data_IF_488360172953
#
_entry.id   IF_488360172953
#
_cell.length_a   1.000
_cell.length_b   1.000
_cell.length_c   1.000
_cell.angle_alpha   90.00
_cell.angle_beta   90.00
_cell.angle_gamma   90.00
#
_symmetry.space_group_name_H-M   'P 1'
#
loop_
_entity.id
_entity.type
_entity.pdbx_description
1 polymer ?
#
# COMPACT_ATOMS: atom_id res chain seq x y z
N UNK A 1 -10.78 21.25 6.35
CA UNK A 1 -10.71 20.47 5.43
C UNK A 1 -9.70 20.51 4.03
N UNK A 2 -10.14 21.69 3.56
CA UNK A 2 -9.38 21.24 1.99
C UNK A 2 -7.59 21.76 1.82
N UNK A 3 -8.09 22.32 2.71
CA UNK A 3 -5.63 22.92 2.45
C UNK A 3 -5.50 21.76 3.03
N UNK A 4 -5.65 20.42 4.00
CA UNK A 4 -5.23 19.23 4.76
C UNK A 4 -5.51 17.93 3.51
N UNK A 5 -6.42 18.47 2.43
CA UNK A 5 -6.54 17.17 1.00
C UNK A 5 -5.82 17.23 0.56
N UNK A 6 -5.39 19.16 -0.19
CA UNK A 6 -4.01 19.41 -0.89
C UNK A 6 -2.80 18.67 -0.26
N UNK A 7 -2.77 19.53 0.73
CA UNK A 7 -0.84 18.73 1.30
C UNK A 7 -1.35 17.32 1.27
N UNK A 8 -2.24 16.48 1.83
CA UNK A 8 -2.04 14.98 1.73
C UNK A 8 -2.21 14.67 0.05
N UNK A 9 -2.70 15.22 -0.77
CA UNK A 9 -3.02 14.69 -2.18
C UNK A 9 -1.34 15.54 -3.17
N UNK A 10 -0.89 16.38 -2.36
CA UNK A 10 0.76 17.08 -3.13
C UNK A 10 1.96 17.10 -2.44
N UNK A 11 1.52 16.50 -1.10
CA UNK A 11 3.14 16.00 -0.30
C UNK A 11 3.31 14.75 -0.80
N UNK A 12 4.93 14.28 -1.11
CA UNK A 12 5.35 13.15 -1.42
C UNK A 12 5.56 11.93 -0.06
N UNK A 13 4.84 10.75 -0.04
CA UNK A 13 4.27 10.07 0.97
C UNK A 13 5.42 9.39 1.33
N UNK A 14 6.72 9.24 0.91
CA UNK A 14 7.56 9.19 1.54
C UNK A 14 8.31 7.94 0.40
N UNK A 15 8.30 8.14 -1.07
CA UNK A 15 8.94 7.30 -1.64
C UNK A 15 10.47 7.21 -1.55
N UNK A 16 11.08 5.60 -1.50
CA UNK A 16 11.99 5.40 -1.78
C UNK A 16 12.58 5.16 -3.10
N UNK A 17 13.82 5.63 -3.35
CA UNK A 17 14.56 6.16 -4.35
C UNK A 17 15.08 4.73 -4.74
N UNK A 18 14.72 4.46 -6.31
CA UNK A 18 15.07 2.91 -7.03
C UNK A 18 16.81 2.64 -6.71
N UNK A 19 17.29 1.57 -6.85
CA UNK A 19 18.65 1.45 -6.43
C UNK A 19 19.20 1.59 -7.79
N UNK A 20 20.09 2.20 -8.12
CA UNK A 20 20.91 2.20 -9.71
C UNK A 20 21.53 1.15 -9.52
N UNK A 21 22.25 0.69 -8.27
CA UNK A 21 23.07 -0.34 -8.12
C UNK A 21 22.57 -1.40 -7.32
N UNK A 22 22.04 -2.77 -7.44
CA UNK A 22 21.74 -3.69 -6.80
C UNK A 22 22.66 -4.25 -6.10
N UNK A 23 22.41 -4.07 -4.58
CA UNK A 23 23.12 -4.47 -3.74
C UNK A 23 24.45 -5.87 -4.01
N UNK A 24 25.64 -5.43 -4.39
CA UNK A 24 26.34 -6.77 -4.65
C UNK A 24 26.22 -7.35 -3.71
N UNK A 25 26.30 -9.14 -4.10
CA UNK A 25 25.94 -10.02 -3.36
C UNK A 25 27.05 -10.61 -2.36
N UNK A 26 26.92 -10.27 -0.94
CA UNK A 26 28.08 -11.23 0.03
C UNK A 26 27.71 -12.86 -0.51
N UNK A 27 28.50 -13.10 -1.11
CA UNK A 27 28.58 -14.45 -0.91
C UNK A 27 28.92 -14.95 -0.10
N UNK A 28 28.38 -15.36 1.35
CA UNK A 28 28.33 -16.45 2.11
C UNK A 28 29.36 -17.62 1.65
N UNK A 29 30.19 -17.55 1.85
CA UNK A 29 31.02 -19.01 1.34
C UNK A 29 30.69 -19.99 2.67
N UNK A 30 29.71 -20.74 2.46
CA UNK A 30 29.04 -21.96 2.96
C UNK A 30 30.50 -22.88 2.61
N UNK A 31 31.52 -23.06 3.31
CA UNK A 31 32.66 -24.02 3.04
C UNK A 31 31.99 -25.30 4.34
N UNK A 32 31.26 -25.92 2.94
CA UNK A 32 30.65 -27.28 3.30
C UNK A 32 29.82 -27.98 2.16
N UNK A 33 30.49 -27.98 1.16
CA UNK A 33 29.88 -29.06 -0.03
C UNK A 33 30.97 -28.80 -0.87
N UNK A 34 31.19 -30.74 -1.11
CA UNK A 34 31.78 -31.15 -1.78
C UNK A 34 31.93 -30.64 -3.80
N UNK A 35 32.90 -30.96 -4.21
CA UNK A 35 33.17 -30.93 -5.62
C UNK A 35 32.08 -31.88 -6.71
N UNK A 36 31.34 -31.14 -6.83
CA UNK A 36 30.74 -32.16 -8.38
C UNK A 36 31.11 -31.17 -9.26
N UNK A 37 31.68 -31.53 -10.28
CA UNK A 37 31.98 -31.00 -11.73
C UNK A 37 30.77 -30.92 -12.66
N UNK A 38 30.27 -29.81 -12.93
CA UNK A 38 28.65 -29.53 -13.53
C UNK A 38 28.38 -28.24 -13.77
N UNK A 39 28.68 -27.87 -15.29
CA UNK A 39 28.65 -26.82 -15.66
C UNK A 39 27.09 -26.16 -15.72
N UNK A 40 26.79 -25.66 -14.53
CA UNK A 40 25.65 -24.55 -13.95
C UNK A 40 26.71 -23.33 -13.64
N UNK A 41 26.27 -22.46 -14.63
CA UNK A 41 26.29 -21.25 -14.17
C UNK A 41 25.81 -20.58 -12.77
N UNK A 42 26.61 -20.11 -11.61
CA UNK A 42 25.66 -19.42 -10.76
C UNK A 42 24.76 -18.43 -10.61
N UNK A 43 23.28 -18.92 -11.24
CA UNK A 43 22.48 -17.83 -11.13
C UNK A 43 22.48 -17.19 -9.50
N UNK A 44 23.12 -16.27 -9.55
CA UNK A 44 22.99 -15.77 -7.81
C UNK A 44 21.91 -15.42 -7.31
N UNK A 45 20.91 -16.64 -6.77
CA UNK A 45 19.79 -16.24 -5.49
C UNK A 45 19.81 -15.41 -4.52
N UNK A 46 19.65 -13.79 -4.69
CA UNK A 46 19.81 -12.85 -3.43
C UNK A 46 18.84 -13.50 -2.60
N UNK A 47 19.27 -13.65 -1.12
CA UNK A 47 18.42 -14.37 -0.45
C UNK A 47 16.59 -13.24 -0.59
N UNK A 48 16.24 -14.14 -0.30
CA UNK A 48 14.53 -13.44 -0.75
C UNK A 48 13.99 -12.27 0.55
N UNK A 49 15.03 -12.61 1.83
CA UNK A 49 14.77 -11.88 2.72
C UNK A 49 16.10 -11.64 3.80
N UNK A 50 16.24 -10.43 4.16
CA UNK A 50 17.29 -9.90 5.06
C UNK A 50 16.71 -9.52 6.62
N UNK A 51 17.90 -10.42 7.28
CA UNK A 51 17.64 -9.30 8.85
C UNK A 51 17.54 -8.73 9.36
N UNK A 52 17.45 -7.48 9.79
CA UNK A 52 17.79 -6.30 10.36
C UNK A 52 17.25 -5.92 11.49
N UNK A 53 18.03 -5.63 12.88
CA UNK A 53 17.64 -5.69 14.09
C UNK A 53 17.49 -4.09 14.19
N UNK A 54 15.98 -4.40 14.87
CA UNK A 54 15.19 -2.78 15.22
C UNK A 54 15.16 -3.20 16.61
N UNK A 55 15.37 -1.96 17.54
CA UNK A 55 14.94 -1.62 19.02
C UNK A 55 15.73 -3.34 19.29
N UNK A 56 16.53 -3.57 19.22
CA UNK A 56 16.94 -5.36 19.67
C UNK A 56 16.27 -6.08 19.67
N UNK A 57 15.57 -6.80 18.34
CA UNK A 57 14.86 -7.71 17.81
C UNK A 57 15.00 -7.73 16.25
N UNK A 58 15.07 -8.75 15.93
CA UNK A 58 15.49 -9.33 14.34
C UNK A 58 14.51 -9.24 13.80
N UNK A 59 14.22 -8.11 12.44
CA UNK A 59 12.70 -7.86 11.81
C UNK A 59 13.39 -8.60 10.52
N UNK A 60 12.62 -9.58 10.15
CA UNK A 60 13.11 -10.15 8.38
C UNK A 60 12.13 -8.52 7.46
N UNK A 61 12.95 -8.16 6.82
CA UNK A 61 12.77 -7.70 5.37
C UNK A 61 12.81 -8.16 4.39
N UNK A 62 11.96 -7.82 3.02
CA UNK A 62 11.92 -8.50 1.60
C UNK A 62 12.34 -7.46 0.52
N UNK A 63 13.34 -8.32 -0.42
CA UNK A 63 13.12 -7.59 -1.41
C UNK A 63 12.63 -7.23 -2.41
N UNK A 64 12.80 -6.12 -3.31
CA UNK A 64 11.73 -5.57 -4.28
C UNK A 64 12.53 -5.37 -5.62
N UNK A 65 12.39 -6.32 -6.47
CA UNK A 65 12.78 -6.71 -7.77
C UNK A 65 12.66 -5.25 -8.62
N UNK A 66 11.19 -5.19 -8.30
CA UNK A 66 11.17 -3.79 -9.14
C UNK A 66 12.01 -2.81 -9.04
N UNK A 67 12.10 -1.99 -7.38
CA UNK A 67 13.07 -0.92 -7.13
C UNK A 67 14.79 -1.31 -6.64
N UNK A 68 14.89 -2.72 -6.83
CA UNK A 68 15.72 -3.25 -6.73
C UNK A 68 16.62 -3.18 -5.89
N UNK A 69 16.07 -2.79 -4.51
CA UNK A 69 16.23 -3.01 -2.96
C UNK A 69 15.83 -3.54 -1.49
N UNK A 70 16.39 -3.71 -0.91
CA UNK A 70 16.09 -4.24 0.52
C UNK A 70 15.13 -3.47 1.09
N UNK A 71 13.41 -3.94 1.47
CA UNK A 71 12.80 -2.75 1.76
C UNK A 71 13.08 -2.81 3.04
N UNK A 72 13.43 -1.18 3.70
CA UNK A 72 13.91 -0.62 4.76
C UNK A 72 12.25 -1.23 5.74
N UNK A 73 12.70 -1.46 6.75
CA UNK A 73 11.62 -1.54 8.21
C UNK A 73 10.17 -0.76 7.96
N UNK A 74 8.69 -1.57 8.07
CA UNK A 74 7.72 -0.90 7.45
C UNK A 74 7.56 -0.08 6.30
N UNK A 75 8.82 -0.72 4.83
CA UNK A 75 8.71 0.06 3.57
C UNK A 75 7.95 -1.19 2.99
N UNK A 76 6.81 -0.64 2.06
CA UNK A 76 6.23 -1.84 1.01
C UNK A 76 5.95 -1.14 -0.37
N UNK A 77 6.23 -1.97 -1.14
CA UNK A 77 5.86 -1.87 -2.84
C UNK A 77 4.07 -1.34 -2.94
N UNK A 78 4.20 -0.78 -3.56
CA UNK A 78 3.02 -0.17 -3.80
C UNK A 78 2.82 -0.23 -5.52
N UNK A 79 2.22 -1.44 -5.80
CA UNK A 79 1.99 -2.02 -7.58
C UNK A 79 1.42 -0.30 -8.08
N UNK A 80 -0.02 -0.03 -7.52
CA UNK A 80 -0.88 0.97 -8.27
C UNK A 80 0.68 2.49 -8.46
N UNK A 81 1.59 2.49 -7.33
CA UNK A 81 2.02 4.03 -7.81
C UNK A 81 3.52 3.42 -8.38
N UNK A 82 3.40 2.07 -8.60
CA UNK A 82 4.91 0.90 -9.05
C UNK A 82 6.58 1.97 -8.11
N UNK A 83 5.94 1.91 -7.01
CA UNK A 83 7.08 2.71 -5.63
C UNK A 83 7.31 1.80 -4.45
N UNK A 84 8.73 2.09 -3.55
CA UNK A 84 8.31 2.09 -2.73
C UNK A 84 8.05 2.82 -1.84
N UNK A 85 7.49 2.68 -0.64
CA UNK A 85 7.17 3.68 0.32
C UNK A 85 7.13 3.73 1.89
N UNK A 86 7.89 4.54 2.50
CA UNK A 86 8.46 4.60 4.11
C UNK A 86 7.06 4.20 4.44
N UNK A 87 7.12 3.69 5.45
CA UNK A 87 5.58 3.26 5.94
C UNK A 87 4.82 3.21 5.65
N UNK A 88 4.54 2.75 5.28
CA UNK A 88 3.67 2.79 3.80
C UNK A 88 2.17 1.99 4.64
N UNK A 89 1.14 2.63 4.65
CA UNK A 89 -0.35 2.19 5.10
C UNK A 89 -0.97 1.87 4.56
N UNK A 90 -1.56 2.99 3.25
CA UNK A 90 -2.56 2.33 2.18
C UNK A 90 -2.18 3.36 0.88
N UNK A 91 -2.60 2.36 -0.26
CA UNK A 91 -3.31 3.63 -1.82
C UNK A 91 -4.34 3.76 -1.44
N UNK A 92 -4.72 5.47 -1.07
CA UNK A 92 -6.16 6.01 -0.92
C UNK A 92 -6.65 6.57 -2.05
N UNK A 93 -7.54 6.08 -3.04
CA UNK A 93 -8.29 6.42 -3.88
C UNK A 93 -8.97 7.53 -3.93
N UNK A 94 -9.05 7.59 -2.96
CA UNK A 94 -9.93 9.21 -2.80
C UNK A 94 -8.93 10.14 -2.65
N UNK A 95 -7.81 10.08 -2.66
CA UNK A 95 -6.89 11.43 -2.32
C UNK A 95 -5.56 11.09 -3.95
N UNK A 96 -6.01 10.17 -4.32
CA UNK A 96 -5.28 9.46 -5.51
C UNK A 96 -3.97 9.24 -5.82
N UNK A 97 -3.54 8.74 -4.02
CA UNK A 97 -1.85 8.45 -4.10
C UNK A 97 -1.80 7.16 -2.42
N UNK A 98 -0.51 7.19 -2.50
CA UNK A 98 -0.16 6.18 -1.18
C UNK A 98 -0.04 7.50 -0.34
N UNK A 99 -0.63 7.22 1.09
CA UNK A 99 -0.39 7.32 2.45
C UNK A 99 1.03 6.56 3.21
N UNK A 100 1.33 7.39 3.63
CA UNK A 100 3.40 6.67 4.10
C UNK A 100 3.71 7.92 5.27
N UNK A 101 4.84 7.33 5.75
CA UNK A 101 5.80 7.83 6.02
C UNK A 101 5.74 10.19 6.68
N UNK A 102 5.34 10.58 5.12
CA UNK A 102 5.60 12.24 4.82
C UNK A 102 4.37 12.98 5.21
N UNK A 103 3.39 12.07 4.83
CA UNK A 103 1.82 12.76 4.55
C UNK A 103 0.58 11.94 6.00
N UNK A 104 1.23 11.24 6.13
CA UNK A 104 0.20 10.61 7.02
C UNK A 104 -0.29 11.20 8.12
N UNK A 105 0.49 12.73 8.97
CA UNK A 105 -0.49 13.41 9.47
C UNK A 105 -0.96 14.51 8.89
N UNK A 106 -0.93 14.87 7.76
CA UNK A 106 -1.91 15.73 6.52
C UNK A 106 -2.88 14.77 6.40
N UNK A 107 -3.43 13.21 6.46
CA UNK A 107 -4.04 12.20 6.24
C UNK A 107 -5.17 11.83 7.37
N UNK A 108 -4.16 12.08 8.65
CA UNK A 108 -5.16 11.94 9.80
C UNK A 108 -5.95 13.28 10.45
N UNK A 109 -5.10 14.50 10.13
CA UNK A 109 -6.23 16.07 10.51
C UNK A 109 -7.10 16.41 9.36
N UNK A 110 -7.04 15.38 8.11
CA UNK A 110 -8.27 15.42 7.49
C UNK A 110 -8.93 14.79 7.04
N UNK A 111 -8.64 13.23 7.41
CA UNK A 111 -9.87 13.06 8.42
C UNK A 111 -10.86 13.23 9.13
N UNK A 112 -10.03 13.53 10.42
CA UNK A 112 -10.49 14.13 11.50
C UNK A 112 -10.98 15.56 11.47
N UNK A 113 -10.43 16.54 10.93
CA UNK A 113 -11.54 17.38 10.70
C UNK A 113 -12.41 17.48 10.03
N UNK A 114 -12.44 16.10 8.61
CA UNK A 114 -13.71 16.08 8.18
C UNK A 114 -14.85 15.70 8.83
N UNK A 115 -14.42 15.03 9.83
CA UNK A 115 -15.17 14.76 11.18
C UNK A 115 -16.44 15.23 12.13
N UNK A 116 -14.98 16.32 12.45
CA UNK A 116 -15.53 17.47 13.07
C UNK A 116 -16.46 18.48 12.32
N UNK A 117 -16.43 18.51 10.58
CA UNK A 117 -17.19 19.50 10.07
C UNK A 117 -18.54 18.54 10.01
N UNK A 118 -18.95 17.49 9.57
CA UNK A 118 -19.67 16.57 10.00
C UNK A 118 -20.28 16.82 11.01
N UNK A 119 -19.88 16.53 12.26
CA UNK A 119 -20.77 16.75 13.55
C UNK A 119 -21.13 18.29 13.19
N UNK A 120 -20.17 19.01 13.22
CA UNK A 120 -20.90 20.51 13.26
C UNK A 120 -21.90 20.75 12.22
N UNK A 121 -21.86 20.36 11.22
CA UNK A 121 -22.85 20.47 9.86
C UNK A 121 -24.42 19.87 10.85
N UNK A 122 -23.99 18.55 11.26
CA UNK A 122 -25.37 18.38 11.37
C UNK A 122 -25.87 18.28 12.68
N UNK A 123 -25.33 19.00 13.52
CA UNK A 123 -25.85 19.93 14.72
C UNK A 123 -25.93 21.39 14.49
N UNK A 124 -25.75 22.22 13.70
CA UNK A 124 -26.44 23.31 13.14
C UNK A 124 -27.66 23.17 12.59
N UNK A 125 -27.91 22.05 11.67
CA UNK A 125 -29.15 21.75 10.92
C UNK A 125 -30.24 21.34 11.91
N UNK A 126 -29.79 20.28 12.93
CA UNK A 126 -30.82 20.22 13.97
C UNK A 126 -31.20 20.97 14.82
N UNK A 127 -30.21 21.80 14.80
CA UNK A 127 -30.39 22.94 15.63
C UNK A 127 -31.41 24.14 15.07
N UNK A 128 -31.58 24.04 13.48
CA UNK A 128 -32.13 24.88 12.88
C UNK A 128 -33.61 24.26 12.64
N UNK A 129 -33.40 23.26 12.48
CA UNK A 129 -35.15 22.78 12.45
C UNK A 129 -35.53 22.15 13.72
N UNK A 130 -34.82 22.55 14.67
CA UNK A 130 -35.59 22.84 16.05
C UNK A 130 -36.51 24.16 16.69
N UNK A 131 -35.04 25.16 15.76
CA UNK A 131 -35.85 26.71 16.42
C UNK A 131 -37.30 26.91 15.47
N UNK A 132 -37.02 26.49 14.04
CA UNK A 132 -38.33 25.89 12.95
C UNK A 132 -39.55 25.49 13.45
N UNK A 133 -39.32 24.28 14.18
CA UNK A 133 -40.67 23.55 14.93
C UNK A 133 -40.75 24.54 16.36
N UNK A 134 -39.94 25.18 16.74
CA UNK A 134 -40.80 26.27 17.67
C UNK A 134 -41.84 27.59 17.32
N UNK A 135 -41.36 28.03 16.07
CA UNK A 135 -41.72 28.77 15.54
C UNK A 135 -43.26 28.39 14.63
N UNK A 136 -43.48 27.40 14.08
CA UNK A 136 -44.46 26.68 13.27
C UNK A 136 -45.26 25.69 14.20
N UNK A 137 -44.14 25.38 15.20
CA UNK A 137 -45.50 24.40 16.34
C UNK A 137 -45.54 22.81 15.82
N UNK A 138 -45.20 22.72 14.25
CA UNK A 138 -44.89 21.21 13.92
C UNK A 138 -43.73 20.81 13.05
N UNK A 139 -42.98 19.84 12.90
CA UNK A 139 -41.48 19.38 12.60
C UNK A 139 -41.83 19.18 11.27
N UNK A 140 -42.63 18.96 10.80
CA UNK A 140 -43.27 18.92 8.81
C UNK A 140 -43.65 20.43 8.28
N UNK A 141 -43.75 21.08 9.33
CA UNK A 141 -43.72 22.07 8.83
C UNK A 141 -42.33 22.95 8.66
N UNK A 142 -41.63 22.74 9.66
CA UNK A 142 -40.05 23.10 9.80
C UNK A 142 -38.99 22.36 8.60
N UNK A 143 -39.63 21.31 8.49
CA UNK A 143 -39.06 20.41 7.32
C UNK A 143 -39.52 20.68 5.78
N UNK A 144 -40.76 21.67 5.83
CA UNK A 144 -40.95 22.16 4.43
C UNK A 144 -40.33 23.56 3.84
N UNK A 145 -40.14 24.61 5.21
CA UNK A 145 -40.03 25.86 5.11
C UNK A 145 -38.25 25.46 4.51
N UNK A 146 -37.67 24.20 5.08
CA UNK A 146 -36.33 24.05 5.42
C UNK A 146 -35.93 22.34 4.94
N UNK A 147 -36.25 22.61 3.68
CA UNK A 147 -35.87 20.66 3.56
C UNK A 147 -33.90 20.45 3.03
N UNK A 148 -33.53 21.84 2.85
CA UNK A 148 -31.80 21.68 3.13
C UNK A 148 -30.90 21.26 3.86
N UNK A 149 -31.75 21.58 5.31
CA UNK A 149 -31.00 21.21 6.30
C UNK A 149 -31.38 19.62 6.91
N UNK A 150 -32.66 18.98 6.33
CA UNK A 150 -32.79 17.79 6.27
C UNK A 150 -31.49 16.48 5.40
N UNK A 151 -31.83 17.63 4.11
CA UNK A 151 -30.90 16.69 3.14
C UNK A 151 -29.68 16.61 3.84
N UNK A 152 -28.89 17.99 4.08
CA UNK A 152 -27.55 17.88 5.12
C UNK A 152 -27.61 17.06 6.13
N UNK A 153 -28.53 17.07 6.97
CA UNK A 153 -28.32 15.98 8.20
C UNK A 153 -28.11 14.42 7.52
N UNK A 154 -29.18 13.74 6.46
CA UNK A 154 -29.15 12.92 5.75
C UNK A 154 -27.71 12.16 5.66
N UNK A 155 -27.42 13.22 5.13
CA UNK A 155 -25.38 13.64 3.94
C UNK A 155 -24.61 13.24 5.08
N UNK A 156 -24.19 14.11 5.89
CA UNK A 156 -23.97 14.01 7.23
C UNK A 156 -23.68 12.97 8.16
N UNK A 157 -25.07 12.04 8.62
CA UNK A 157 -25.15 10.98 8.70
C UNK A 157 -24.45 9.76 8.08
N UNK A 158 -24.52 9.49 7.09
CA UNK A 158 -24.09 8.86 6.24
C UNK A 158 -22.46 9.06 6.13
N UNK A 159 -22.09 10.11 6.28
CA UNK A 159 -20.31 10.55 6.04
C UNK A 159 -19.99 10.40 7.20
N UNK A 160 -20.87 10.43 8.43
CA UNK A 160 -20.64 10.63 9.83
C UNK A 160 -20.28 9.03 10.39
N UNK A 161 -20.88 8.06 9.90
CA UNK A 161 -20.66 6.79 9.80
C UNK A 161 -19.46 6.00 9.20
N UNK A 162 -19.03 6.48 7.54
CA UNK A 162 -17.83 5.98 7.11
C UNK A 162 -16.55 6.76 7.42
N UNK A 163 -16.91 7.98 7.41
CA UNK A 163 -15.31 8.92 7.99
C UNK A 163 -15.24 8.81 9.90
N UNK A 164 -16.02 9.01 10.23
CA UNK A 164 -16.04 8.84 11.46
C UNK A 164 -15.15 7.78 12.15
N UNK A 165 -15.99 6.37 11.34
CA UNK A 165 -15.30 4.90 11.91
C UNK A 165 -13.81 4.96 11.21
N UNK A 166 -13.27 5.54 10.23
CA UNK A 166 -12.02 5.70 9.61
C UNK A 166 -11.34 6.27 10.80
N UNK A 167 -11.89 7.32 11.33
CA UNK A 167 -11.18 8.06 12.37
C UNK A 167 -11.05 7.77 13.62
N UNK A 168 -11.90 6.72 14.15
CA UNK A 168 -11.44 6.01 15.00
C UNK A 168 -10.91 4.62 14.94
N UNK A 169 -10.76 4.35 13.57
CA UNK A 169 -10.02 3.02 13.29
C UNK A 169 -8.50 3.37 13.29
N UNK A 170 -7.86 4.88 12.56
CA UNK A 170 -6.95 5.36 12.61
C UNK A 170 -6.53 5.74 13.83
N UNK A 171 -7.34 6.34 14.97
CA UNK A 171 -6.52 6.47 16.62
C UNK A 171 -6.15 5.29 17.09
N UNK A 172 -7.07 4.10 16.60
CA UNK A 172 -6.37 2.80 17.34
C UNK A 172 -4.82 2.82 16.99
N UNK A 173 -4.92 3.05 15.55
CA UNK A 173 -3.58 2.20 14.94
C UNK A 173 -2.56 3.26 15.44
N UNK A 174 -2.94 4.37 15.92
CA UNK A 174 -2.24 5.44 16.46
C UNK A 174 -1.50 5.31 17.52
N UNK A 175 -2.49 4.46 18.34
CA UNK A 175 -2.45 4.37 19.92
C UNK A 175 -1.88 2.80 19.88
N UNK A 176 -1.38 2.36 18.94
CA UNK A 176 -0.84 1.02 19.37
C UNK A 176 0.35 0.85 18.58
N UNK A 177 0.72 1.90 17.46
CA UNK A 177 2.06 2.25 16.58
C UNK A 177 2.00 1.01 15.37
N UNK A 178 1.11 0.44 15.15
CA UNK A 178 0.79 -0.16 14.17
C UNK A 178 0.19 0.31 12.39
N UNK A 179 1.51 0.14 11.91
CA UNK A 179 0.44 0.25 10.53
C UNK A 179 -0.39 -0.40 9.82
N UNK A 180 -1.23 0.40 9.05
CA UNK A 180 -2.66 -0.74 8.37
C UNK A 180 -2.24 -1.57 7.82
N UNK A 181 -1.52 -1.99 7.09
CA UNK A 181 -1.14 -3.22 6.59
C UNK A 181 -0.42 -4.52 7.47
N UNK A 182 -0.02 -3.95 8.15
CA UNK A 182 -0.45 -5.11 9.45
C UNK A 182 -1.74 -5.49 10.39
N UNK A 183 -2.01 -4.92 10.17
CA UNK A 183 -4.03 -5.30 9.96
C UNK A 183 -4.50 -5.96 8.54
N UNK A 184 -3.83 -7.33 8.46
CA UNK A 184 -4.36 -7.72 7.06
C UNK A 184 -5.51 -8.20 7.26
N UNK A 185 -6.56 -6.55 7.27
CA UNK A 185 -7.92 -7.00 6.87
C UNK A 185 -8.42 -8.06 5.45
N UNK A 186 -7.57 -8.16 4.49
CA UNK A 186 -7.34 -9.22 3.56
C UNK A 186 -6.91 -10.19 3.59
N UNK A 187 -6.24 -10.56 4.53
CA UNK A 187 -5.77 -11.95 4.92
C UNK A 187 -6.79 -12.74 5.85
N UNK A 188 -7.00 -11.64 6.88
CA UNK A 188 -8.72 -11.98 7.36
C UNK A 188 -9.80 -12.41 6.73
N UNK A 189 -10.10 -11.92 5.88
CA UNK A 189 -11.03 -12.30 5.58
C UNK A 189 -10.93 -12.63 3.95
N UNK A 190 -9.63 -12.93 3.49
CA UNK A 190 -9.15 -14.40 2.33
C UNK A 190 -8.97 -15.51 3.33
N UNK A 191 -8.69 -15.51 4.44
CA UNK A 191 -8.52 -17.04 5.29
C UNK A 191 -9.52 -17.69 5.61
N UNK A 192 -10.60 -16.41 6.14
CA UNK A 192 -11.86 -16.69 6.21
C UNK A 192 -12.69 -17.70 5.03
N UNK A 193 -12.74 -17.30 3.90
CA UNK A 193 -12.69 -17.70 2.89
C UNK A 193 -12.58 -19.07 2.26
N UNK A 194 -11.11 -19.29 2.70
CA UNK A 194 -10.55 -20.65 1.99
C UNK A 194 -10.50 -21.88 3.11
N UNK A 195 -11.23 -21.44 4.34
CA UNK A 195 -11.14 -22.23 5.37
C UNK A 195 -12.39 -22.96 4.86
N UNK A 196 -13.45 -22.40 3.97
CA UNK A 196 -14.74 -23.58 3.65
C UNK A 196 -14.49 -24.24 3.09
N UNK A 197 -13.47 -24.24 2.06
CA UNK A 197 -13.32 -24.77 1.36
C UNK A 197 -12.51 -26.28 0.79
N UNK A 198 -11.90 -26.32 2.10
CA UNK A 198 -10.64 -27.46 2.57
C UNK A 198 -11.01 -28.12 3.64
N UNK A 199 -11.86 -28.70 4.08
CA UNK A 199 -12.01 -29.69 4.81
C UNK A 199 -12.20 -31.17 4.52
N UNK A 200 -10.45 -31.88 4.62
CA UNK A 200 -10.33 -33.06 4.60
C UNK A 200 -8.87 -33.01 4.27
N UNK A 201 -7.74 -32.82 5.34
CA UNK A 201 -6.74 -33.65 5.30
C UNK A 201 -5.86 -33.43 6.57
N UNK A 202 -5.21 -34.52 7.44
CA UNK A 202 -4.69 -34.75 8.62
C UNK A 202 -3.37 -34.29 8.32
N UNK A 203 -2.83 -33.37 8.51
CA UNK A 203 -1.20 -32.80 8.34
C UNK A 203 -1.33 -31.16 9.27
N UNK A 204 -0.78 -31.34 10.42
CA UNK A 204 -0.24 -29.78 10.97
C UNK A 204 -0.96 -29.03 10.30
N UNK A 205 -2.10 -28.33 11.07
CA UNK A 205 -2.87 -27.26 10.49
C UNK A 205 -1.92 -26.02 10.46
N UNK A 206 -1.39 -25.25 9.24
CA UNK A 206 -1.27 -23.72 8.72
C UNK A 206 -1.81 -23.10 10.31
N UNK A 207 -2.82 -23.05 10.47
CA UNK A 207 -2.73 -22.20 12.24
C UNK A 207 -2.27 -22.60 13.05
N UNK A 208 -1.54 -23.51 13.77
CA UNK A 208 -0.46 -23.84 14.64
C UNK A 208 0.70 -23.10 14.22
N UNK A 209 1.14 -23.09 12.75
CA UNK A 209 2.53 -22.26 12.14
C UNK A 209 2.04 -20.51 12.33
N UNK A 210 0.80 -20.46 12.24
CA UNK A 210 0.25 -19.12 12.37
C UNK A 210 -0.32 -18.47 13.85
N UNK A 211 -0.01 -19.31 14.52
CA UNK A 211 -0.62 -19.46 15.99
C UNK A 211 0.73 -19.10 16.43
N UNK A 212 2.07 -19.44 16.58
CA UNK A 212 3.10 -19.59 16.72
C UNK A 212 3.93 -18.24 16.01
N UNK A 213 3.14 -17.35 15.22
CA UNK A 213 3.87 -16.55 14.39
C UNK A 213 3.16 -15.21 14.27
N UNK A 214 1.94 -15.15 15.30
CA UNK A 214 1.19 -14.14 15.92
C UNK A 214 1.25 -13.92 17.19
N UNK A 215 1.79 -14.87 18.26
CA UNK A 215 1.79 -15.02 19.15
C UNK A 215 3.03 -14.29 19.91
N UNK A 216 3.73 -14.13 19.16
CA UNK A 216 5.11 -13.70 19.94
C UNK A 216 6.22 -12.49 19.50
N UNK A 217 5.32 -11.72 17.91
CA UNK A 217 5.99 -10.04 18.01
C UNK A 217 5.63 -9.46 19.04
N UNK A 218 6.78 -9.23 20.21
CA UNK A 218 6.59 -7.75 21.00
C UNK A 218 6.16 -6.85 19.90
N UNK A 219 5.44 -5.93 20.03
CA UNK A 219 5.12 -4.54 19.42
C UNK A 219 6.02 -4.12 19.27
N UNK A 220 7.09 -4.25 18.79
CA UNK A 220 8.36 -3.42 18.36
C UNK A 220 8.47 -2.08 18.56
N UNK A 221 7.20 -1.44 18.19
CA UNK A 221 6.94 -0.11 18.01
C UNK A 221 6.47 0.76 18.85
N UNK A 222 5.82 -0.34 19.82
CA UNK A 222 4.68 0.49 20.74
C UNK A 222 5.94 0.65 22.21
N UNK A 223 4.93 2.26 22.21
CA UNK A 223 6.18 2.83 23.57
C UNK A 223 4.84 3.42 24.51
N UNK A 224 3.65 2.74 24.28
CA UNK A 224 2.27 3.48 25.14
C UNK A 224 1.70 4.64 24.66
N UNK A 225 0.40 4.53 24.21
CA UNK A 225 -0.29 5.61 23.78
C UNK A 225 0.02 6.94 23.65
N UNK A 226 0.71 7.67 24.81
CA UNK A 226 1.25 8.92 24.68
C UNK A 226 2.28 9.06 23.58
N UNK A 227 3.34 8.31 23.85
CA UNK A 227 4.69 7.95 23.18
C UNK A 227 4.56 8.11 21.78
N UNK A 228 3.00 6.57 21.33
CA UNK A 228 2.68 6.31 20.12
C UNK A 228 2.26 7.77 19.34
N UNK A 229 1.65 8.58 19.73
CA UNK A 229 1.01 9.74 19.40
C UNK A 229 2.36 10.64 18.99
N UNK A 230 3.11 11.02 19.70
CA UNK A 230 4.44 11.87 20.26
C UNK A 230 4.72 11.73 18.76
N UNK A 231 5.34 10.40 18.82
CA UNK A 231 6.02 10.00 17.37
C UNK A 231 5.54 10.51 16.37
N UNK A 232 4.01 10.18 15.97
CA UNK A 232 3.03 10.60 15.28
C UNK A 232 2.94 12.41 14.51
N UNK A 233 2.91 12.71 15.80
CA UNK A 233 2.76 14.27 15.34
C UNK A 233 3.75 15.27 16.02
N UNK A 234 4.99 14.47 16.74
CA UNK A 234 5.65 15.71 17.65
C UNK A 234 7.05 14.94 17.01
N UNK A 235 7.30 14.02 16.12
CA UNK A 235 8.44 13.54 15.70
C UNK A 235 9.12 14.68 14.41
N UNK A 236 10.36 14.79 14.58
CA UNK A 236 11.04 15.32 12.87
C UNK A 236 11.02 14.38 12.28
N UNK A 237 10.10 14.68 10.90
CA UNK A 237 10.00 14.26 9.38
C UNK A 237 11.24 14.35 8.61
N UNK A 238 11.84 12.98 8.03
CA UNK A 238 12.63 12.98 7.43
C UNK A 238 12.54 14.03 5.86
N UNK A 239 13.40 14.83 5.33
CA UNK A 239 13.11 15.50 3.80
C UNK A 239 12.73 14.25 2.95
N UNK A 240 12.86 14.84 1.68
CA UNK A 240 12.46 13.69 0.60
C UNK A 240 13.75 13.02 0.45
N UNK A 241 14.02 12.40 0.03
CA UNK A 241 14.76 11.12 -0.38
C UNK A 241 14.72 11.71 -2.08
N UNK A 242 13.89 11.95 -2.52
CA UNK A 242 14.33 12.11 -4.03
C UNK A 242 13.86 13.61 -4.31
N UNK A 243 14.67 13.91 -5.25
CA UNK A 243 14.78 15.74 -5.96
C UNK A 243 13.03 15.59 -6.88
N UNK A 244 12.16 15.99 -6.45
CA UNK A 244 11.03 15.87 -7.69
C UNK A 244 11.44 17.39 -8.96
N UNK A 245 12.26 18.18 -8.49
CA UNK A 245 12.63 19.29 -9.30
C UNK A 245 14.01 19.42 -10.02
N UNK A 246 14.47 17.99 -9.41
CA UNK A 246 15.66 17.78 -10.16
C UNK A 246 15.23 17.49 -11.94
N UNK A 247 16.08 18.52 -12.79
CA UNK A 247 16.25 17.59 -14.28
C UNK A 247 16.12 16.46 -14.52
N UNK A 248 15.08 15.50 -15.50
CA UNK A 248 15.62 14.43 -15.43
C UNK A 248 16.86 14.32 -16.64
N UNK A 249 17.83 13.84 -15.87
CA UNK A 249 19.19 13.19 -16.55
C UNK A 249 18.96 12.02 -17.27
N UNK A 250 18.72 12.17 -18.46
CA UNK A 250 18.35 10.99 -19.69
C UNK A 250 19.91 10.59 -19.66
N UNK A 251 19.83 9.55 -19.24
CA UNK A 251 21.57 8.45 -19.15
C UNK A 251 20.83 7.86 -20.19
N UNK A 252 21.23 8.57 -20.90
CA UNK A 252 21.86 7.76 -22.60
C UNK A 252 22.06 6.14 -22.11
N UNK A 253 21.24 5.27 -22.01
CA UNK A 253 21.69 3.77 -22.82
C UNK A 253 22.32 3.59 -23.64
N UNK A 254 23.57 4.41 -24.00
CA UNK A 254 24.26 3.72 -24.67
C UNK A 254 24.64 2.08 -24.69
N UNK A 255 23.91 1.61 -25.29
CA UNK A 255 24.12 0.17 -25.96
C UNK A 255 25.87 0.31 -26.23
N UNK A 256 26.91 -0.23 -25.72
CA UNK A 256 27.78 -0.50 -26.14
C UNK A 256 27.78 -1.35 -26.96
N UNK A 257 27.55 -1.07 -28.56
CA UNK A 257 27.84 -2.11 -29.72
C UNK A 257 29.36 -2.28 -29.80
N UNK A 258 29.98 -3.47 -29.72
CA UNK A 258 31.02 -3.35 -29.93
C UNK A 258 31.68 -3.33 -31.34
N UNK A 259 32.40 -2.62 -31.79
CA UNK A 259 32.47 -1.63 -32.86
C UNK A 259 33.68 -3.10 -33.15
N UNK A 260 33.19 -3.54 -34.31
CA UNK A 260 33.92 -4.31 -35.38
C UNK A 260 33.12 -4.03 -36.92
N UNK A 261 33.91 -3.16 -37.44
CA UNK A 261 33.85 -3.19 -39.11
C UNK A 261 32.45 -2.95 -39.97
N UNK A 262 32.22 -1.89 -40.47
CA UNK A 262 31.81 -1.30 -42.13
C UNK A 262 30.49 -1.37 -42.25
N UNK A 263 30.19 -0.45 -42.41
CA UNK A 263 29.31 -0.46 -44.23
C UNK A 263 27.80 -0.51 -43.91
N UNK A 264 27.14 0.56 -45.14
CA UNK A 264 25.78 0.92 -45.41
C UNK A 264 24.97 1.47 -45.07
N UNK A 265 24.41 2.86 -45.25
CA UNK A 265 23.33 3.38 -45.09
C UNK A 265 21.73 2.90 -45.93
N UNK A 266 21.21 2.71 -44.93
CA UNK A 266 19.86 2.61 -44.67
C UNK A 266 18.52 3.24 -44.30
N UNK A 267 18.29 4.47 -44.31
CA UNK A 267 16.96 4.96 -43.98
C UNK A 267 15.59 4.39 -43.96
N UNK A 268 15.05 4.29 -42.95
CA UNK A 268 13.07 4.43 -42.92
C UNK A 268 12.68 4.56 -41.46
N UNK A 269 12.05 6.18 -41.52
CA UNK A 269 11.12 6.10 -40.75
C UNK A 269 10.17 5.31 -40.35
N UNK A 270 9.43 5.71 -38.85
CA UNK A 270 7.91 5.15 -38.61
C UNK A 270 8.24 4.89 -36.86
N UNK A 271 7.74 5.69 -36.24
CA UNK A 271 6.71 5.52 -34.92
C UNK A 271 6.02 4.54 -34.26
N UNK A 272 5.97 4.93 -33.09
CA UNK A 272 5.11 4.34 -32.26
C UNK A 272 4.77 3.04 -31.41
N UNK A 273 4.94 3.35 -30.37
CA UNK A 273 4.25 2.39 -28.80
C UNK A 273 3.62 1.52 -29.28
N UNK A 274 4.30 0.41 -29.04
CA UNK A 274 3.82 -1.22 -29.15
C UNK A 274 3.69 -1.51 -27.47
N UNK A 275 2.04 -1.59 -26.92
CA UNK A 275 1.80 -2.50 -26.17
C UNK A 275 0.10 -2.89 -26.38
N UNK A 276 0.41 -4.32 -26.02
CA UNK A 276 -1.04 -4.85 -26.36
C UNK A 276 -0.96 -6.00 -27.61
N UNK A 277 0.08 -7.15 -27.34
CA UNK A 277 -0.28 -8.53 -27.77
C UNK A 277 -0.02 -9.95 -27.03
N UNK A 278 0.17 -9.50 -25.84
CA UNK A 278 0.98 -10.77 -24.50
C UNK A 278 -0.60 -11.46 -24.47
N UNK A 279 -1.71 -10.67 -24.11
CA UNK A 279 -2.95 -11.55 -23.57
C UNK A 279 -3.79 -12.36 -24.53
N UNK A 280 -3.35 -12.30 -25.58
CA UNK A 280 -4.03 -13.40 -26.65
C UNK A 280 -3.76 -14.45 -26.83
N UNK A 281 -2.00 -14.49 -26.59
CA UNK A 281 -1.37 -16.22 -26.61
C UNK A 281 -2.33 -17.11 -25.64
N UNK A 282 -2.44 -16.57 -24.40
CA UNK A 282 -2.50 -17.54 -23.17
C UNK A 282 -3.94 -17.92 -23.02
N UNK A 283 -4.89 -17.20 -23.63
CA UNK A 283 -6.62 -17.67 -24.07
C UNK A 283 -6.42 -18.74 -24.84
N UNK A 284 -5.60 -18.74 -25.87
CA UNK A 284 -5.68 -19.78 -27.39
C UNK A 284 -5.34 -20.72 -26.58
N UNK A 285 -4.16 -20.90 -25.82
CA UNK A 285 -3.40 -22.16 -25.52
C UNK A 285 -4.86 -22.99 -24.29
N UNK A 286 -5.48 -22.35 -23.40
CA UNK A 286 -6.48 -22.89 -22.12
C UNK A 286 -7.67 -23.32 -22.93
N UNK A 287 -8.37 -22.98 -24.16
CA UNK A 287 -8.98 -23.33 -25.33
C UNK A 287 -8.74 -24.86 -25.39
N UNK A 288 -7.62 -24.86 -26.05
CA UNK A 288 -6.99 -26.11 -26.53
C UNK A 288 -6.76 -27.36 -25.31
N UNK A 289 -6.39 -26.94 -23.61
CA UNK A 289 -6.26 -27.45 -22.82
C UNK A 289 -7.71 -28.27 -22.55
N UNK A 290 -8.80 -27.35 -22.48
CA UNK A 290 -9.96 -27.92 -22.08
C UNK A 290 -11.02 -28.64 -23.15
N UNK A 291 -10.38 -28.39 -24.01
CA UNK A 291 -10.85 -29.56 -25.24
C UNK A 291 -10.41 -30.90 -25.36
N UNK A 292 -8.96 -31.23 -24.88
CA UNK A 292 -8.49 -32.39 -24.65
C UNK A 292 -8.90 -33.44 -23.59
N UNK A 293 -9.43 -32.67 -22.56
CA UNK A 293 -10.09 -32.99 -21.49
C UNK A 293 -11.08 -33.63 -21.65
N UNK A 294 -12.05 -32.92 -22.85
CA UNK A 294 -13.54 -33.20 -23.08
C UNK A 294 -13.50 -34.74 -23.44
N UNK A 295 -12.35 -35.01 -24.36
CA UNK A 295 -12.04 -36.12 -25.28
C UNK A 295 -11.12 -37.47 -24.62
N UNK A 296 -11.09 -36.95 -23.07
CA UNK A 296 -10.58 -38.37 -22.45
C UNK A 296 -12.06 -38.85 -21.53
N UNK A 297 -13.11 -38.20 -21.28
CA UNK A 297 -13.69 -38.39 -20.41
C UNK A 297 -15.18 -38.76 -21.43
N UNK A 298 -15.31 -39.19 -22.45
CA UNK A 298 -15.89 -39.12 -23.23
C UNK A 298 -15.95 -40.87 -24.00
#
# INVERSE_FOLDING_TARGET
VLLLLLLTSARDPGIVPRNLHPPTEEICYDSSASIDVGRQTPTPRLPPTKEVIVNGVPVRVKYCITCQLYRPPRCSHCSVCDNCVERFDHHCPWVGQCIGMRNYRSFFLFISSSTILCIFIFGMSALNIKFLTNDYGTVWKAIKESPLSVVLMVYCFIFLWFVGGLTCFHLYLIGTNQVSILLNFWEVWHDAKTVSTRRTDNKKTTYETFRYRGVERPQVYDRGCLNNFREVFCSKIKPSRNNFHAYVQENERGFTRSTNSEGYIGNLDGNRREKVEDDREIGGDLLKISQRREAEDA
#
